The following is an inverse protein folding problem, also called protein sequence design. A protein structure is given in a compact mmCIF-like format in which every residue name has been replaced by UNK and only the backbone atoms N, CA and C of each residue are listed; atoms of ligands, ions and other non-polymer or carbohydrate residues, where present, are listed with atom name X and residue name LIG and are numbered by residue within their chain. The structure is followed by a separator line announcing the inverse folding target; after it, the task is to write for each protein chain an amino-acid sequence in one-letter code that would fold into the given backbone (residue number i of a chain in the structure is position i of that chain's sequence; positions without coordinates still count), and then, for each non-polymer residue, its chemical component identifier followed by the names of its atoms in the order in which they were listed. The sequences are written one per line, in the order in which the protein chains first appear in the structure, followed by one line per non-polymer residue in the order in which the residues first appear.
data_IF_372677519818
#
_entry.id   IF_372677519818
#
_cell.length_a   1.000
_cell.length_b   1.000
_cell.length_c   1.000
_cell.angle_alpha   90.00
_cell.angle_beta   90.00
_cell.angle_gamma   90.00
#
_symmetry.space_group_name_H-M   'P 1'
#
loop_
_entity.id
_entity.type
_entity.pdbx_description
1 polymer ?
#
# COMPACT_ATOMS: atom_id res chain seq x y z
N UNK A 1 16.42 0.72 68.17
CA UNK A 1 16.61 1.09 66.85
C UNK A 1 16.43 0.78 65.65
N UNK A 2 16.24 -0.38 65.33
CA UNK A 2 16.27 -1.24 63.83
C UNK A 2 15.07 -0.95 63.07
N UNK A 3 13.65 -0.48 64.04
CA UNK A 3 12.51 -0.14 63.21
C UNK A 3 12.25 1.00 62.09
N UNK A 4 13.24 2.36 62.97
CA UNK A 4 12.86 3.36 62.01
C UNK A 4 13.49 3.30 60.90
N UNK A 5 14.58 2.50 60.36
CA UNK A 5 15.37 2.69 59.47
C UNK A 5 14.42 1.91 58.63
N UNK A 6 13.94 0.30 58.79
CA UNK A 6 13.20 0.25 57.72
C UNK A 6 11.83 0.53 57.44
N UNK A 7 11.13 1.63 58.20
CA UNK A 7 10.14 2.64 57.42
C UNK A 7 10.48 3.84 56.36
N UNK A 8 11.69 4.32 56.66
CA UNK A 8 11.80 4.96 56.01
C UNK A 8 12.34 4.87 54.92
N UNK A 9 13.17 3.23 54.56
CA UNK A 9 13.73 2.59 53.62
C UNK A 9 12.22 2.31 52.52
N UNK A 10 11.46 1.63 53.46
CA UNK A 10 10.00 1.63 52.56
C UNK A 10 8.98 2.26 52.05
N UNK A 11 9.32 3.75 52.70
CA UNK A 11 8.20 5.13 51.84
C UNK A 11 9.51 5.76 50.90
N UNK A 12 10.64 5.09 50.62
CA UNK A 12 11.37 5.84 49.52
C UNK A 12 11.21 4.96 48.90
N UNK A 13 11.30 3.58 48.94
CA UNK A 13 11.34 2.69 47.32
C UNK A 13 9.69 2.70 47.50
N UNK A 14 8.43 3.77 47.99
CA UNK A 14 7.00 3.44 47.47
C UNK A 14 6.74 4.47 46.70
N UNK A 15 7.79 5.74 47.12
CA UNK A 15 7.61 6.93 46.38
C UNK A 15 8.03 6.48 44.88
N UNK A 16 9.19 5.84 44.88
CA UNK A 16 10.23 6.03 43.59
C UNK A 16 9.31 5.13 43.17
N UNK A 17 8.63 3.96 43.23
CA UNK A 17 7.74 3.18 42.57
C UNK A 17 6.29 3.82 42.06
N UNK A 18 5.68 4.74 43.13
CA UNK A 18 4.58 5.62 42.26
C UNK A 18 5.23 6.53 40.96
N UNK A 19 6.54 6.97 41.38
CA UNK A 19 6.67 8.15 40.32
C UNK A 19 7.03 7.33 39.24
N UNK A 20 8.09 6.20 39.26
CA UNK A 20 8.19 5.38 37.90
C UNK A 20 6.54 5.00 37.03
N UNK A 21 5.49 4.68 38.07
CA UNK A 21 4.44 4.57 37.67
C UNK A 21 3.47 5.78 36.56
N UNK A 22 3.65 6.84 37.49
CA UNK A 22 2.98 7.91 36.62
C UNK A 22 4.09 8.40 35.23
N UNK A 23 5.29 7.80 35.51
CA UNK A 23 6.02 8.48 33.99
C UNK A 23 5.88 7.19 32.66
N UNK A 24 5.06 6.26 33.41
CA UNK A 24 4.94 5.23 32.60
C UNK A 24 3.92 5.64 31.86
N UNK A 25 2.46 5.95 32.71
CA UNK A 25 1.12 6.15 32.39
C UNK A 25 1.45 7.18 31.55
N UNK A 26 2.17 8.55 31.92
CA UNK A 26 2.56 9.35 31.00
C UNK A 26 3.08 9.08 29.53
N UNK A 27 3.88 8.33 29.50
CA UNK A 27 4.88 8.28 28.19
C UNK A 27 3.70 7.12 26.96
N UNK A 28 2.41 6.10 28.15
CA UNK A 28 1.42 5.26 27.50
C UNK A 28 0.56 6.63 26.38
N UNK A 29 0.11 7.67 27.72
CA UNK A 29 -0.74 8.45 27.04
C UNK A 29 -0.45 9.26 26.12
N UNK A 30 0.94 9.53 26.00
CA UNK A 30 1.57 10.39 24.62
C UNK A 30 1.97 9.60 23.29
N UNK A 31 1.71 8.31 23.31
CA UNK A 31 2.27 7.39 22.83
C UNK A 31 0.99 7.16 22.01
N UNK A 32 -0.47 6.87 22.58
CA UNK A 32 -1.58 7.09 22.24
C UNK A 32 -2.15 8.21 21.45
N UNK A 33 -1.82 9.30 21.76
CA UNK A 33 -2.17 10.46 21.61
C UNK A 33 -1.85 11.06 19.94
N UNK A 34 -0.46 10.51 20.08
CA UNK A 34 0.52 10.70 19.02
C UNK A 34 0.12 9.24 17.95
N UNK A 35 -0.32 8.38 18.33
CA UNK A 35 -0.93 7.29 17.27
C UNK A 35 -2.43 7.71 16.41
N UNK A 36 -3.40 8.02 17.69
CA UNK A 36 -4.62 8.79 16.89
C UNK A 36 -4.46 9.83 16.39
N UNK A 37 -3.08 11.11 16.44
CA UNK A 37 -3.36 11.99 15.43
C UNK A 37 -3.25 11.38 14.37
N UNK A 38 -1.99 10.62 14.27
CA UNK A 38 -1.30 9.86 12.88
C UNK A 38 -2.19 9.45 12.61
N UNK A 39 -3.25 8.37 12.76
CA UNK A 39 -4.43 8.12 12.42
C UNK A 39 -5.24 8.83 11.74
N UNK A 40 -5.40 9.84 12.30
CA UNK A 40 -6.59 11.06 11.63
C UNK A 40 -5.82 11.58 10.67
N UNK A 41 -4.26 11.74 10.34
CA UNK A 41 -4.12 12.35 9.06
C UNK A 41 -3.91 11.44 8.52
N UNK A 42 -3.92 10.34 8.43
CA UNK A 42 -3.83 8.75 7.30
C UNK A 42 -5.20 9.08 6.72
N UNK A 43 -6.27 9.38 7.61
CA UNK A 43 -7.98 9.15 6.81
C UNK A 43 -7.97 10.24 5.88
N UNK A 44 -7.19 11.10 5.70
CA UNK A 44 -7.24 12.43 4.97
C UNK A 44 -6.65 12.03 3.83
N UNK A 45 -5.63 10.80 3.49
CA UNK A 45 -5.28 10.25 2.12
C UNK A 45 -6.64 9.68 1.41
N UNK A 46 -6.73 9.70 -0.05
CA UNK A 46 -7.62 9.27 -0.75
C UNK A 46 -6.92 8.78 -1.98
N UNK A 47 -8.11 7.97 -2.22
CA UNK A 47 -7.53 7.37 -3.87
C UNK A 47 -8.81 6.61 -4.45
N UNK A 48 -8.60 7.36 -5.35
CA UNK A 48 -10.03 7.25 -6.83
C UNK A 48 -9.37 6.45 -7.95
N UNK A 49 -10.09 5.74 -9.04
CA UNK A 49 -10.37 5.48 -10.41
C UNK A 49 -11.31 6.11 -11.45
N UNK A 50 -10.90 6.74 -12.16
CA UNK A 50 -12.00 7.35 -12.72
C UNK A 50 -12.08 7.41 -14.42
N UNK A 51 -11.01 6.43 -15.03
CA UNK A 51 -11.16 5.74 -16.28
C UNK A 51 -10.63 4.72 -16.68
N UNK A 52 -10.85 4.22 -17.48
CA UNK A 52 -10.44 3.01 -18.17
C UNK A 52 -10.55 2.81 -19.66
N UNK A 53 -9.22 2.31 -20.35
CA UNK A 53 -9.70 2.24 -21.76
C UNK A 53 -9.30 1.35 -22.29
N UNK A 54 -9.04 0.70 -23.28
CA UNK A 54 -7.99 -0.08 -24.45
C UNK A 54 -6.83 0.52 -24.79
N UNK A 55 -5.22 -0.04 -24.04
CA UNK A 55 -4.23 0.11 -24.25
C UNK A 55 -3.74 -0.23 -25.33
N UNK A 56 -3.48 1.05 -26.52
CA UNK A 56 -2.87 0.94 -27.63
C UNK A 56 -1.27 0.18 -27.31
N UNK A 57 -0.75 -0.63 -28.82
CA UNK A 57 0.75 -1.42 -28.57
C UNK A 57 1.82 -0.45 -28.12
N UNK A 58 1.38 1.20 -28.54
CA UNK A 58 2.59 2.11 -28.34
C UNK A 58 2.42 2.77 -27.08
N UNK A 59 1.30 2.49 -26.63
CA UNK A 59 1.34 2.83 -25.15
C UNK A 59 1.94 2.06 -24.02
N UNK A 60 1.99 0.67 -24.34
CA UNK A 60 2.70 -0.51 -23.37
C UNK A 60 3.61 -0.10 -23.13
N UNK A 61 4.58 0.56 -24.30
CA UNK A 61 6.26 0.97 -24.02
C UNK A 61 6.13 2.33 -22.25
N UNK A 62 5.10 2.50 -22.05
CA UNK A 62 5.38 3.58 -21.21
C UNK A 62 5.16 3.14 -19.65
N UNK A 63 4.75 1.73 -19.94
CA UNK A 63 4.90 0.73 -18.79
C UNK A 63 6.02 -0.17 -18.56
N UNK A 64 7.32 0.35 -18.03
CA UNK A 64 8.52 -0.31 -18.52
C UNK A 64 7.98 -1.90 -17.94
N UNK A 65 7.39 -2.04 -16.64
CA UNK A 65 7.13 -2.75 -16.05
C UNK A 65 6.19 -4.51 -17.07
N UNK A 66 6.02 -3.88 -17.88
CA UNK A 66 5.33 -4.84 -19.01
C UNK A 66 5.96 -5.40 -20.37
N UNK A 67 7.11 -5.00 -20.37
CA UNK A 67 8.32 -5.19 -21.05
C UNK A 67 8.49 -7.16 -20.48
N UNK A 68 7.91 -7.63 -21.33
CA UNK A 68 8.30 -9.20 -20.72
C UNK A 68 9.22 -9.41 -22.00
N UNK A 69 10.19 -9.32 -21.17
CA UNK A 69 11.16 -9.95 -22.24
C UNK A 69 11.51 -11.76 -22.58
N UNK A 70 10.66 -11.87 -23.63
CA UNK A 70 10.71 -12.93 -24.21
C UNK A 70 9.44 -14.10 -23.69
N UNK A 71 8.59 -13.76 -23.01
CA UNK A 71 7.58 -14.64 -22.51
C UNK A 71 6.85 -14.24 -23.28
N UNK A 72 5.75 -15.54 -23.60
CA UNK A 72 4.46 -15.89 -24.19
C UNK A 72 3.41 -16.16 -23.15
N UNK A 73 3.85 -16.27 -21.81
CA UNK A 73 3.26 -16.13 -20.78
C UNK A 73 3.10 -15.46 -19.42
N UNK A 74 2.07 -15.22 -18.71
CA UNK A 74 2.36 -14.35 -17.72
C UNK A 74 2.90 -14.79 -16.52
N UNK A 75 3.47 -14.43 -15.78
CA UNK A 75 4.27 -14.53 -15.11
C UNK A 75 3.29 -13.87 -13.39
N UNK A 76 4.36 -14.45 -12.42
CA UNK A 76 4.08 -14.36 -10.84
C UNK A 76 4.72 -14.15 -10.19
N UNK A 77 5.30 -13.45 -8.84
CA UNK A 77 5.82 -13.37 -7.77
C UNK A 77 5.68 -14.38 -6.82
N UNK A 78 6.26 -15.03 -6.14
CA UNK A 78 5.99 -15.55 -5.21
C UNK A 78 7.42 -15.35 -4.27
N UNK A 79 6.96 -14.22 -3.36
CA UNK A 79 7.83 -13.40 -1.99
C UNK A 79 8.26 -15.09 -1.53
N UNK A 80 9.40 -15.22 -1.27
CA UNK A 80 9.84 -16.30 -0.30
C UNK A 80 9.57 -16.30 1.16
N UNK A 81 9.14 -16.91 2.05
CA UNK A 81 8.67 -17.18 3.57
C UNK A 81 10.17 -16.48 4.28
N UNK A 82 11.15 -17.17 3.80
CA UNK A 82 12.23 -16.17 4.30
C UNK A 82 12.80 -14.77 4.43
N UNK A 83 12.12 -14.24 3.22
CA UNK A 83 12.85 -12.92 2.73
C UNK A 83 13.87 -12.53 1.98
N UNK A 84 14.54 -13.87 1.34
CA UNK A 84 15.61 -13.27 1.19
C UNK A 84 15.67 -13.69 -1.08
N UNK A 85 14.36 -13.55 -1.08
CA UNK A 85 14.57 -13.48 -2.63
C UNK A 85 12.67 -13.76 -3.54
N UNK A 86 12.46 -13.33 -4.65
CA UNK A 86 11.33 -13.68 -4.77
C UNK A 86 11.59 -14.90 -6.00
N UNK A 87 10.34 -15.88 -6.20
CA UNK A 87 10.95 -16.41 -6.93
C UNK A 87 9.79 -16.23 -8.42
N UNK A 88 9.88 -16.26 -9.38
CA UNK A 88 9.42 -16.10 -10.78
C UNK A 88 8.85 -17.04 -10.89
N UNK A 89 6.97 -17.02 -10.98
CA UNK A 89 6.57 -18.37 -11.25
C UNK A 89 5.89 -18.31 -12.84
N UNK A 90 6.12 -19.15 -13.78
CA UNK A 90 5.43 -19.05 -14.78
C UNK A 90 3.98 -19.52 -15.01
N UNK A 91 2.95 -18.65 -15.02
CA UNK A 91 1.41 -19.25 -15.21
C UNK A 91 1.18 -20.27 -16.88
N UNK A 92 -0.28 -21.06 -16.80
CA UNK A 92 -0.31 -21.33 -18.29
C UNK A 92 -1.27 -20.17 -18.81
N UNK A 93 -0.97 -18.89 -18.16
CA UNK A 93 -1.79 -18.11 -18.84
C UNK A 93 -1.40 -17.06 -20.39
N UNK A 94 -1.58 -17.63 -21.30
CA UNK A 94 -1.17 -16.67 -22.79
C UNK A 94 -1.43 -15.28 -22.31
N UNK A 95 -0.54 -14.39 -23.12
CA UNK A 95 -0.52 -13.32 -22.76
C UNK A 95 -1.37 -12.72 -24.39
N UNK A 96 -1.00 -13.57 -25.50
CA UNK A 96 -1.74 -13.20 -26.26
C UNK A 96 -3.56 -13.34 -26.28
N UNK A 97 -4.14 -14.15 -25.10
CA UNK A 97 -5.26 -14.31 -24.55
C UNK A 97 -5.93 -13.11 -24.27
N UNK A 98 -5.40 -11.59 -24.24
CA UNK A 98 -5.61 -11.07 -22.96
C UNK A 98 -5.75 -9.87 -24.00
N UNK A 99 -6.29 -8.42 -23.75
CA UNK A 99 -6.16 -7.35 -24.02
C UNK A 99 -5.61 -6.62 -22.58
N UNK A 100 -4.93 -5.64 -23.20
CA UNK A 100 -4.24 -4.22 -22.11
C UNK A 100 -5.61 -3.30 -21.66
N UNK A 101 -6.16 -2.72 -20.79
CA UNK A 101 -6.76 -1.84 -20.22
C UNK A 101 -5.84 -1.06 -19.67
N UNK A 102 -6.15 0.55 -19.74
CA UNK A 102 -5.56 1.16 -18.93
C UNK A 102 -6.17 1.71 -18.15
N UNK A 103 -6.38 2.00 -16.67
CA UNK A 103 -6.77 2.91 -15.99
C UNK A 103 -6.17 3.20 -14.95
N UNK A 104 -6.86 4.68 -15.31
CA UNK A 104 -6.41 6.15 -14.67
C UNK A 104 -7.04 6.40 -13.09
N UNK A 105 -5.55 6.38 -11.89
CA UNK A 105 -6.19 6.71 -11.02
C UNK A 105 -5.56 8.13 -10.28
N UNK A 106 -6.59 8.54 -9.27
CA UNK A 106 -5.60 9.95 -8.71
C UNK A 106 -5.67 9.51 -7.17
N UNK A 107 -4.38 10.40 -6.85
CA UNK A 107 -4.12 9.79 -5.09
C UNK A 107 -4.21 10.98 -5.23
N UNK A 108 -4.98 11.69 -3.28
CA UNK A 108 -5.09 12.82 -3.20
C UNK A 108 -4.76 12.88 -1.86
N UNK A 109 -3.57 13.75 -1.29
CA UNK A 109 -2.87 13.64 0.26
C UNK A 109 -3.06 14.72 0.50
N UNK A 110 -4.12 15.09 1.46
CA UNK A 110 -4.58 15.96 2.31
C UNK A 110 -4.11 16.00 3.54
N UNK A 111 -3.58 15.07 4.30
CA UNK A 111 -2.61 14.81 4.89
C UNK A 111 -1.14 15.73 5.55
N UNK A 112 -0.81 15.67 6.49
CA UNK A 112 0.49 16.14 6.55
C UNK A 112 1.70 15.91 6.37
N UNK A 113 1.98 14.62 6.05
CA UNK A 113 2.91 13.45 5.92
C UNK A 113 2.90 13.21 4.02
N UNK A 114 3.81 13.18 3.93
CA UNK A 114 4.60 12.89 2.25
C UNK A 114 4.11 10.98 2.11
N UNK A 115 3.75 11.24 0.96
CA UNK A 115 3.87 9.38 0.76
C UNK A 115 4.94 9.00 -0.18
N UNK A 116 5.62 8.34 -0.14
CA UNK A 116 7.23 8.24 -0.46
C UNK A 116 6.48 6.83 -1.42
N UNK A 117 5.82 6.14 -1.59
CA UNK A 117 5.47 5.17 -2.49
C UNK A 117 4.13 4.96 -2.57
N UNK A 118 3.96 4.51 -4.02
CA UNK A 118 2.29 3.83 -3.60
C UNK A 118 2.71 2.27 -4.60
N UNK A 119 1.42 1.85 -4.23
CA UNK A 119 1.93 -0.02 -4.98
C UNK A 119 0.09 0.13 -5.33
N UNK A 120 -0.75 -0.53 -6.35
CA UNK A 120 -1.87 -1.09 -6.60
C UNK A 120 -1.61 -2.32 -6.64
N UNK A 121 -3.07 -2.97 -5.90
CA UNK A 121 -2.98 -4.20 -5.69
C UNK A 121 -5.09 -4.66 -6.62
N UNK A 122 -4.66 -5.17 -7.81
CA UNK A 122 -6.27 -5.63 -8.14
C UNK A 122 -6.32 -6.97 -6.62
N UNK A 123 -7.59 -6.67 -6.50
CA UNK A 123 -8.27 -7.76 -5.99
C UNK A 123 -8.93 -8.90 -6.50
N UNK A 124 -8.69 -9.20 -8.07
CA UNK A 124 -9.13 -9.78 -8.93
C UNK A 124 -8.62 -11.09 -9.64
N UNK A 125 -8.65 -11.65 -8.52
CA UNK A 125 -7.98 -13.54 -9.12
C UNK A 125 -8.87 -14.39 -9.81
N UNK A 126 -9.27 -13.58 -10.95
CA UNK A 126 -9.60 -14.32 -11.65
C UNK A 126 -8.41 -14.77 -13.37
N UNK A 127 -8.93 -16.32 -14.06
CA UNK A 127 -8.25 -16.13 -15.28
C UNK A 127 -8.76 -15.35 -16.58
N UNK A 128 -10.24 -14.41 -16.04
CA UNK A 128 -10.58 -13.14 -16.71
C UNK A 128 -9.89 -12.25 -16.69
N UNK A 129 -9.63 -11.79 -15.93
CA UNK A 129 -8.88 -10.48 -15.22
C UNK A 129 -7.41 -11.06 -14.41
N UNK A 130 -6.46 -10.06 -15.05
CA UNK A 130 -5.41 -10.05 -14.52
C UNK A 130 -4.42 -8.86 -14.01
N UNK A 131 -4.48 -8.41 -13.02
CA UNK A 131 -4.22 -7.19 -12.03
C UNK A 131 -3.08 -6.66 -11.90
N UNK A 132 -2.49 -7.93 -11.77
CA UNK A 132 -0.80 -8.04 -11.29
C UNK A 132 -0.02 -8.83 -12.05
N UNK A 133 0.54 -8.45 -13.21
CA UNK A 133 1.64 -8.38 -14.21
C UNK A 133 2.90 -8.57 -13.18
N UNK A 134 4.10 -9.06 -13.12
CA UNK A 134 5.08 -9.29 -12.57
C UNK A 134 6.02 -8.64 -13.94
N UNK A 135 6.61 -7.91 -13.47
CA UNK A 135 8.05 -7.82 -14.41
C UNK A 135 9.21 -8.04 -13.56
N UNK A 136 10.90 -8.45 -13.84
CA UNK A 136 11.53 -8.86 -13.43
C UNK A 136 11.92 -7.72 -11.95
N UNK A 137 11.09 -7.10 -11.65
CA UNK A 137 10.95 -5.92 -10.49
C UNK A 137 9.97 -6.57 -8.97
N UNK A 138 9.15 -7.03 -9.43
CA UNK A 138 7.96 -7.74 -9.17
C UNK A 138 6.77 -6.73 -8.17
N UNK A 139 6.86 -4.86 -8.43
CA UNK A 139 6.40 -4.11 -7.75
C UNK A 139 6.06 -2.91 -8.69
N UNK A 140 5.09 -2.46 -8.98
CA UNK A 140 4.86 -1.61 -9.55
C UNK A 140 4.44 -0.08 -8.69
N UNK A 141 5.97 0.63 -8.81
CA UNK A 141 5.90 1.34 -7.70
C UNK A 141 5.34 2.65 -8.26
N UNK A 142 4.24 3.25 -7.83
CA UNK A 142 3.35 4.42 -7.91
C UNK A 142 4.19 5.86 -7.56
N UNK A 143 3.57 7.14 -8.10
CA UNK A 143 4.41 8.12 -7.55
C UNK A 143 4.40 8.67 -6.15
N UNK A 144 5.63 9.41 -5.60
CA UNK A 144 5.31 9.84 -4.67
C UNK A 144 5.13 10.94 -4.28
N UNK A 145 3.94 11.39 -3.08
CA UNK A 145 2.82 12.33 -3.06
C UNK A 145 3.66 13.03 -2.04
N UNK A 146 3.28 14.22 -2.19
CA UNK A 146 3.74 15.03 -1.02
C UNK A 146 2.53 15.81 -0.28
N UNK A 147 2.66 15.99 1.20
CA UNK A 147 1.53 16.68 1.71
C UNK A 147 0.76 17.31 1.20
N UNK A 148 -0.36 17.77 1.41
CA UNK A 148 -1.16 18.86 0.18
C UNK A 148 -0.98 18.83 -0.72
N UNK A 149 -1.29 17.73 -1.66
CA UNK A 149 -1.25 17.32 -3.15
C UNK A 149 -2.24 16.12 -3.39
N UNK A 150 -1.99 16.41 -4.76
CA UNK A 150 -2.40 15.55 -5.36
C UNK A 150 -1.83 14.99 -6.73
N UNK A 151 -1.70 13.70 -7.07
CA UNK A 151 -0.45 13.15 -8.25
C UNK A 151 -2.02 12.03 -8.97
N UNK A 152 -1.88 12.24 -10.31
CA UNK A 152 -2.45 11.38 -10.97
C UNK A 152 -1.99 10.74 -11.39
N UNK A 153 -1.50 9.24 -11.70
CA UNK A 153 -1.30 7.84 -12.58
C UNK A 153 -1.52 6.70 -13.05
N UNK A 154 -1.13 6.01 -13.57
CA UNK A 154 -1.99 4.86 -14.95
C UNK A 154 -1.17 3.59 -14.34
N UNK A 155 -1.93 2.38 -14.11
CA UNK A 155 -1.90 1.11 -14.25
C UNK A 155 -2.09 0.45 -15.25
N UNK A 156 -1.75 -0.95 -15.69
CA UNK A 156 -1.79 -1.89 -16.46
C UNK A 156 -3.42 -3.02 -15.76
N UNK A 157 -4.43 -3.41 -16.48
CA UNK A 157 -5.24 -4.78 -16.14
C UNK A 157 -5.28 -5.34 -17.78
N UNK A 158 -5.29 -6.60 -17.39
CA UNK A 158 -5.40 -7.46 -18.22
C UNK A 158 -7.05 -8.00 -18.13
N UNK A 159 -7.55 -7.74 -19.58
CA UNK A 159 -8.77 -8.59 -19.28
C UNK A 159 -9.07 -9.45 -20.48
N UNK A 160 -9.45 -10.81 -20.60
CA UNK A 160 -9.99 -12.20 -21.29
C UNK A 160 -10.21 -11.60 -22.53
N UNK A 161 -9.71 -11.59 -24.35
CA UNK A 161 -10.02 -11.07 -25.39
C UNK A 161 -11.05 -12.07 -25.90
N UNK A 162 -11.95 -12.35 -25.35
CA UNK A 162 -13.66 -13.35 -25.96
C UNK A 162 -14.30 -12.62 -24.88
N UNK A 163 -14.44 -11.50 -24.45
CA UNK A 163 -15.25 -11.03 -23.79
C UNK A 163 -15.81 -9.83 -24.61
N UNK A 164 -17.20 -10.22 -24.47
CA UNK A 164 -18.44 -8.59 -25.16
C UNK A 164 -17.71 -7.18 -24.17
N UNK A 165 -17.81 -6.19 -25.21
CA UNK A 165 -17.94 -4.61 -24.59
C UNK A 165 -19.10 -4.72 -23.08
N UNK A 166 -20.30 -5.35 -23.09
CA UNK A 166 -20.56 -5.03 -21.93
C UNK A 166 -20.49 -6.19 -21.13
N UNK A 167 -19.92 -7.10 -21.09
CA UNK A 167 -19.05 -8.25 -20.05
C UNK A 167 -17.60 -7.32 -19.69
N UNK A 168 -16.46 -6.43 -20.55
CA UNK A 168 -16.18 -5.86 -19.72
C UNK A 168 -16.42 -4.82 -18.94
N UNK A 169 -17.36 -3.93 -19.38
CA UNK A 169 -17.76 -2.85 -18.71
C UNK A 169 -18.67 -3.15 -17.29
N UNK A 170 -19.10 -4.63 -17.41
CA UNK A 170 -19.82 -5.09 -16.08
C UNK A 170 -18.31 -5.64 -15.08
N UNK A 171 -17.40 -6.18 -15.80
CA UNK A 171 -15.91 -6.06 -14.59
C UNK A 171 -15.29 -4.80 -13.79
N UNK A 172 -15.41 -3.95 -15.37
CA UNK A 172 -14.77 -3.11 -14.48
C UNK A 172 -15.45 -2.11 -13.14
N UNK A 173 -17.08 -2.08 -13.26
CA UNK A 173 -17.93 -1.82 -12.88
C UNK A 173 -17.98 -2.56 -11.24
N UNK A 174 -17.37 -3.67 -11.24
CA UNK A 174 -17.80 -4.40 -9.50
C UNK A 174 -15.48 -4.58 -9.59
N UNK A 175 -14.67 -4.24 -10.15
CA UNK A 175 -13.66 -4.45 -9.80
C UNK A 175 -13.14 -3.70 -9.09
N UNK A 176 -12.79 -4.16 -7.81
CA UNK A 176 -12.37 -3.88 -6.66
C UNK A 176 -10.33 -3.26 -6.73
N UNK A 177 -9.97 -2.25 -6.46
CA UNK A 177 -8.48 -1.98 -6.33
C UNK A 177 -8.32 -1.58 -4.66
N UNK A 178 -7.02 -1.61 -3.89
CA UNK A 178 -6.36 -1.81 -2.93
C UNK A 178 -5.34 -0.72 -3.45
N UNK A 179 -5.07 0.07 -2.76
CA UNK A 179 -3.55 0.97 -2.78
C UNK A 179 -2.81 0.57 -1.47
N UNK A 180 -1.63 0.00 -1.28
CA UNK A 180 -0.64 0.28 -0.01
C UNK A 180 0.28 1.32 -0.67
N UNK A 181 0.25 2.60 0.35
CA UNK A 181 0.96 3.28 0.37
C UNK A 181 1.87 3.00 1.66
N UNK A 182 2.99 3.79 1.35
CA UNK A 182 4.23 4.17 2.43
C UNK A 182 4.09 5.62 2.81
N UNK A 183 3.57 5.74 3.90
CA UNK A 183 3.41 7.26 4.40
C UNK A 183 5.13 7.42 5.70
N UNK A 184 5.74 8.50 5.28
CA UNK A 184 6.48 9.16 6.13
C UNK A 184 5.92 9.82 7.38
N UNK A 185 5.42 9.11 8.42
CA UNK A 185 5.02 9.70 9.89
C UNK A 185 6.17 10.80 10.63
N UNK A 186 7.46 11.07 9.99
CA UNK A 186 8.85 11.03 10.84
C UNK A 186 8.86 12.25 10.88
N UNK A 187 7.77 13.11 11.69
CA UNK A 187 8.04 14.33 12.48
C UNK A 187 8.68 14.44 13.75
N UNK A 188 9.89 13.29 13.59
CA UNK A 188 10.84 14.09 14.91
C UNK A 188 11.41 12.00 15.41
N UNK A 189 12.65 11.77 14.49
CA UNK A 189 14.12 11.14 15.13
C UNK A 189 13.24 9.53 15.47
N UNK A 190 12.19 8.84 14.91
CA UNK A 190 11.81 7.38 14.84
C UNK A 190 11.51 7.20 13.53
N UNK A 191 12.17 7.12 12.55
CA UNK A 191 12.35 6.66 11.29
C UNK A 191 11.49 5.75 10.33
N UNK A 192 10.78 5.06 10.74
CA UNK A 192 9.69 3.74 9.73
C UNK A 192 8.28 4.12 9.09
N UNK A 193 8.63 4.57 8.08
CA UNK A 193 7.39 4.69 7.22
C UNK A 193 6.45 3.87 7.77
N UNK A 194 5.13 4.70 7.28
CA UNK A 194 4.12 3.45 7.92
C UNK A 194 3.28 3.12 6.68
N UNK A 195 2.67 1.95 6.60
CA UNK A 195 2.30 0.95 5.48
C UNK A 195 0.68 1.18 5.61
N UNK A 196 -0.08 1.38 4.85
CA UNK A 196 -1.74 1.55 4.98
C UNK A 196 -2.00 1.25 3.92
N UNK A 197 -3.27 0.19 3.66
CA UNK A 197 -3.65 0.06 3.12
C UNK A 197 -5.10 0.52 2.73
N UNK A 198 -5.21 1.51 1.33
CA UNK A 198 -6.56 2.43 1.19
C UNK A 198 -6.89 1.51 0.17
N UNK A 199 -9.23 1.42 0.14
CA UNK A 199 -9.68 1.05 -0.74
C UNK A 199 -9.70 2.12 -2.08
N UNK A 200 -9.39 1.83 -2.92
CA UNK A 200 -9.79 2.74 -4.13
C UNK A 200 -11.22 3.07 -4.31
N UNK A 201 -11.30 3.94 -4.32
CA UNK A 201 -13.35 4.24 -4.68
C UNK A 201 -13.25 4.63 -6.05
N UNK A 202 -14.21 4.41 -7.32
CA UNK A 202 -14.57 4.69 -8.57
C UNK A 202 -15.32 5.86 -8.31
N UNK A 203 -14.74 6.90 -9.21
CA UNK A 203 -15.37 8.13 -9.09
C UNK A 203 -16.87 8.59 -9.51
#
# INVERSE_FOLDING_TARGET
MKNKKNKKAVTVVSVILIVLILIAVAVISVHKDREATTNKNIQKINISWSEFYPTNENDLSKFPAYTVNDCDVFCKYKINDSGTGDTVVRTDLKISDYVPYTIKYTLKNDSDYNIESTHICGQYSSDVVITEVNTDWGYWYGPSVSSHSQQTFESLVWVKKDLTQSQVDEIFKTLEFNCDISVDCTSGNEGNPKTVTLKCSHE
#
